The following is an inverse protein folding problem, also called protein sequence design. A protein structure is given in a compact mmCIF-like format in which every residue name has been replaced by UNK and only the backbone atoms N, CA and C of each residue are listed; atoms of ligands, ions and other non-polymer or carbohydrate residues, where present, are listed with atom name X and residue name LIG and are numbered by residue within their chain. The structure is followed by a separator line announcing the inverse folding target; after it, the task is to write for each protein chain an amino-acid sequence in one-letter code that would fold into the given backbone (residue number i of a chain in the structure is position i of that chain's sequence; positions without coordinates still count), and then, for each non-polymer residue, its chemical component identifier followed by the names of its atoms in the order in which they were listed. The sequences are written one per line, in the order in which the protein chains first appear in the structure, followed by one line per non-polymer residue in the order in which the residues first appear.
data_IF_782827817437
#
_entry.id   IF_782827817437
#
_cell.length_a   1.000
_cell.length_b   1.000
_cell.length_c   1.000
_cell.angle_alpha   90.00
_cell.angle_beta   90.00
_cell.angle_gamma   90.00
#
_symmetry.space_group_name_H-M   'P 1'
#
loop_
_entity.id
_entity.type
_entity.pdbx_description
1 polymer ?
#
# COMPACT_ATOMS: atom_id res chain seq x y z
N UNK A 1 27.93 7.03 12.14
CA UNK A 1 27.10 5.99 13.41
C UNK A 1 27.82 5.64 14.30
N UNK A 2 27.93 5.32 15.90
CA UNK A 2 28.35 4.91 16.42
C UNK A 2 28.76 3.33 15.96
N UNK A 3 29.72 2.87 16.52
CA UNK A 3 29.98 1.11 16.51
C UNK A 3 29.83 0.45 16.86
N UNK A 4 28.15 0.18 16.70
CA UNK A 4 27.58 -1.68 17.41
C UNK A 4 28.59 -2.38 18.02
N UNK A 5 28.31 -2.54 19.24
CA UNK A 5 28.93 -3.40 20.14
C UNK A 5 28.30 -4.86 19.31
N UNK A 6 29.02 -5.97 19.85
CA UNK A 6 28.18 -7.47 19.53
C UNK A 6 26.31 -7.80 20.10
N UNK A 7 26.36 -7.75 21.24
CA UNK A 7 25.17 -7.54 21.63
C UNK A 7 24.08 -6.57 20.90
N UNK A 8 24.45 -5.23 20.70
CA UNK A 8 23.72 -4.56 19.77
C UNK A 8 23.56 -5.35 18.30
N UNK A 9 24.52 -6.03 18.02
CA UNK A 9 24.30 -6.59 16.77
C UNK A 9 23.55 -7.41 16.75
N UNK A 10 23.51 -8.34 17.62
CA UNK A 10 22.63 -9.59 18.09
C UNK A 10 21.20 -9.60 18.08
N UNK A 11 20.99 -8.09 19.13
CA UNK A 11 19.53 -7.11 19.84
C UNK A 11 19.42 -6.72 18.03
N UNK A 12 19.82 -5.71 17.34
CA UNK A 12 19.32 -5.80 15.87
C UNK A 12 18.86 -7.28 14.74
N UNK A 13 19.47 -7.98 14.74
CA UNK A 13 19.06 -8.82 13.99
C UNK A 13 18.26 -9.76 15.00
N UNK A 14 18.22 -9.98 15.98
CA UNK A 14 16.14 -10.39 16.62
C UNK A 14 15.22 -9.41 16.45
N UNK A 15 15.59 -8.42 15.91
CA UNK A 15 14.56 -7.31 16.07
C UNK A 15 13.91 -7.26 14.70
N UNK A 16 15.24 -7.82 13.31
CA UNK A 16 14.92 -7.50 12.14
C UNK A 16 14.02 -9.40 11.82
N UNK A 17 14.43 -10.43 12.80
CA UNK A 17 13.54 -11.35 12.16
C UNK A 17 12.30 -11.02 13.17
N UNK A 18 12.09 -10.27 13.74
CA UNK A 18 10.50 -9.97 14.44
C UNK A 18 9.93 -9.38 13.27
N UNK A 19 10.52 -8.39 13.27
CA UNK A 19 9.89 -7.61 12.12
C UNK A 19 9.00 -8.34 10.86
N UNK A 20 10.15 -9.30 10.35
CA UNK A 20 9.78 -10.28 9.01
C UNK A 20 8.67 -11.30 9.69
N UNK A 21 9.09 -11.29 10.42
CA UNK A 21 7.51 -12.92 11.18
C UNK A 21 6.47 -12.15 11.10
N UNK A 22 6.23 -10.32 11.26
CA UNK A 22 5.56 -9.72 11.44
C UNK A 22 4.54 -9.88 10.22
N UNK A 23 5.52 -9.38 9.32
CA UNK A 23 5.07 -9.32 7.97
C UNK A 23 4.71 -10.83 7.07
N UNK A 24 5.23 -11.88 7.42
CA UNK A 24 4.90 -13.26 7.54
C UNK A 24 3.71 -13.54 8.03
N UNK A 25 3.05 -12.87 9.00
CA UNK A 25 1.94 -13.21 9.65
C UNK A 25 0.24 -12.54 9.57
N UNK A 26 1.07 -11.14 8.55
CA UNK A 26 0.01 -10.48 7.93
C UNK A 26 -0.13 -11.22 6.36
N UNK A 27 0.83 -11.68 5.83
CA UNK A 27 0.40 -12.61 4.45
C UNK A 27 -0.56 -13.82 4.66
N UNK A 28 -0.37 -14.39 5.93
CA UNK A 28 -0.80 -15.70 6.68
C UNK A 28 -2.49 -15.25 7.25
N UNK A 29 -2.55 -13.96 7.71
CA UNK A 29 -3.84 -13.42 7.90
C UNK A 29 -4.79 -13.35 6.31
N UNK A 30 -4.15 -12.41 5.88
CA UNK A 30 -4.25 -12.76 4.12
C UNK A 30 -4.61 -13.70 3.53
N UNK A 31 -4.81 -14.87 4.39
CA UNK A 31 -4.59 -16.03 3.31
C UNK A 31 -3.81 -16.56 2.04
N UNK A 32 -2.22 -15.21 1.86
CA UNK A 32 -1.59 -15.54 0.99
C UNK A 32 -0.39 -16.80 1.65
N UNK A 33 -0.19 -16.96 2.66
CA UNK A 33 0.74 -17.84 2.94
C UNK A 33 -0.20 -18.96 3.97
N UNK A 34 -0.15 -20.63 3.80
CA UNK A 34 -1.14 -21.64 4.55
C UNK A 34 -0.12 -21.70 6.11
N UNK A 35 1.36 -22.04 6.16
CA UNK A 35 2.04 -22.14 7.37
C UNK A 35 3.38 -21.43 7.00
N UNK A 36 3.55 -21.04 8.23
CA UNK A 36 4.97 -20.29 8.86
C UNK A 36 5.32 -21.50 9.53
N UNK A 37 6.88 -21.92 9.68
CA UNK A 37 7.61 -22.74 9.98
C UNK A 37 8.87 -21.95 10.29
N UNK A 38 8.98 -22.06 11.72
CA UNK A 38 10.07 -20.23 12.33
C UNK A 38 11.48 -21.43 12.69
N UNK A 39 12.73 -20.69 12.20
CA UNK A 39 13.52 -21.36 12.95
C UNK A 39 14.31 -23.14 12.37
N UNK A 40 13.66 -22.79 11.32
CA UNK A 40 13.95 -24.62 10.28
C UNK A 40 14.98 -24.68 10.54
N UNK A 41 15.17 -25.89 10.90
CA UNK A 41 16.46 -27.25 10.93
C UNK A 41 16.28 -28.31 10.19
N UNK A 42 17.25 -28.99 9.35
CA UNK A 42 17.30 -30.14 8.74
C UNK A 42 18.90 -30.73 8.86
N UNK A 43 19.13 -31.73 8.55
CA UNK A 43 20.38 -32.49 8.09
C UNK A 43 20.33 -33.63 7.16
N UNK A 44 20.92 -33.91 6.45
CA UNK A 44 21.33 -35.39 5.45
C UNK A 44 20.81 -36.45 6.84
N UNK A 45 20.45 -37.67 6.13
CA UNK A 45 20.51 -38.89 6.76
C UNK A 45 21.65 -39.37 7.23
N UNK A 46 21.48 -40.24 8.21
CA UNK A 46 22.89 -40.29 9.50
C UNK A 46 23.94 -39.32 9.77
N UNK A 47 23.63 -37.96 9.15
CA UNK A 47 24.16 -36.68 9.85
C UNK A 47 23.40 -36.12 11.44
N UNK A 48 24.04 -34.95 11.64
CA UNK A 48 22.97 -33.82 12.65
C UNK A 48 22.09 -33.45 12.15
N UNK A 49 20.19 -34.04 12.53
CA UNK A 49 19.44 -33.64 11.86
C UNK A 49 19.25 -32.01 11.96
N UNK A 50 19.84 -31.38 12.92
CA UNK A 50 20.22 -29.54 12.81
C UNK A 50 21.19 -28.51 12.26
N UNK A 51 21.53 -29.24 11.18
CA UNK A 51 22.90 -28.99 10.54
C UNK A 51 22.56 -28.35 9.78
N UNK A 52 21.75 -27.87 9.34
CA UNK A 52 21.00 -26.79 8.57
C UNK A 52 20.50 -25.94 9.06
N UNK A 53 20.16 -24.80 8.85
CA UNK A 53 18.98 -23.77 9.43
C UNK A 53 18.70 -22.37 8.42
N UNK A 54 17.68 -22.37 8.37
CA UNK A 54 17.17 -21.18 7.88
C UNK A 54 15.69 -20.23 8.93
N UNK A 55 15.99 -18.83 8.86
CA UNK A 55 14.78 -18.60 9.22
C UNK A 55 13.24 -18.61 9.41
N UNK A 56 12.87 -18.58 8.59
CA UNK A 56 11.88 -19.52 8.29
C UNK A 56 11.37 -20.11 6.94
N UNK A 57 10.39 -20.99 6.63
CA UNK A 57 10.25 -21.65 5.52
C UNK A 57 8.48 -21.49 5.71
N UNK A 58 8.08 -20.94 4.75
CA UNK A 58 6.31 -20.72 4.35
C UNK A 58 5.95 -21.59 3.47
N UNK A 59 4.60 -22.13 3.46
CA UNK A 59 4.06 -23.42 2.72
C UNK A 59 2.61 -22.42 2.01
N UNK A 60 2.83 -22.34 0.96
CA UNK A 60 1.31 -21.74 0.32
C UNK A 60 0.29 -22.66 -0.45
N UNK A 61 -1.16 -22.40 -0.34
CA UNK A 61 -1.75 -23.14 -0.44
C UNK A 61 -1.91 -24.30 -1.42
N UNK A 62 -0.96 -24.08 -2.31
CA UNK A 62 -0.99 -25.34 -3.08
C UNK A 62 0.23 -26.52 -2.41
N UNK A 63 0.80 -25.98 -1.79
CA UNK A 63 2.00 -27.08 -0.58
C UNK A 63 3.54 -26.40 -1.31
N UNK A 64 3.67 -25.64 -2.01
CA UNK A 64 5.07 -24.61 -2.46
C UNK A 64 5.24 -24.28 -1.20
N UNK A 65 6.72 -24.61 -1.20
CA UNK A 65 7.68 -24.16 0.18
C UNK A 65 8.59 -22.92 -0.18
N UNK A 66 8.62 -21.83 0.36
CA UNK A 66 9.82 -20.85 -0.04
C UNK A 66 10.72 -20.76 1.55
N UNK A 67 11.51 -20.81 1.08
CA UNK A 67 12.74 -20.23 2.10
C UNK A 67 12.37 -18.69 2.36
N UNK A 68 13.13 -18.45 3.34
CA UNK A 68 12.74 -16.67 4.05
C UNK A 68 13.70 -16.07 4.96
N UNK A 69 14.57 -16.11 4.05
CA UNK A 69 16.10 -15.54 5.74
C UNK A 69 15.75 -14.17 5.77
N UNK A 70 16.75 -13.07 6.58
CA UNK A 70 16.97 -12.17 6.81
C UNK A 70 18.13 -11.73 7.23
N UNK A 71 18.62 -10.35 6.81
CA UNK A 71 20.16 -9.60 7.25
C UNK A 71 20.06 -8.62 7.37
N UNK A 72 20.63 -8.00 8.49
CA UNK A 72 20.54 -6.47 8.42
C UNK A 72 21.60 -6.06 8.11
N UNK A 73 22.43 -6.82 7.03
CA UNK A 73 23.87 -6.20 6.57
C UNK A 73 24.42 -7.23 5.45
N UNK A 74 25.10 -6.16 4.78
CA UNK A 74 26.21 -7.24 3.57
C UNK A 74 27.24 -7.38 4.19
N UNK A 75 27.47 -8.66 4.02
CA UNK A 75 28.71 -9.21 4.64
C UNK A 75 29.03 -10.57 4.08
N UNK A 76 30.40 -10.79 3.39
CA UNK A 76 30.59 -12.03 2.58
C UNK A 76 30.67 -13.57 3.45
N UNK A 77 30.65 -13.56 4.68
CA UNK A 77 31.01 -14.59 5.39
C UNK A 77 29.13 -14.84 5.72
N UNK A 78 28.08 -14.10 5.87
CA UNK A 78 26.84 -14.53 6.38
C UNK A 78 26.36 -14.69 5.07
N UNK A 79 26.57 -14.29 3.58
CA UNK A 79 25.83 -14.68 3.08
C UNK A 79 26.32 -16.51 2.11
N UNK A 80 27.53 -16.26 2.20
CA UNK A 80 28.15 -17.64 2.33
C UNK A 80 27.63 -18.68 3.24
N UNK A 81 27.39 -18.59 4.06
CA UNK A 81 27.09 -19.30 5.19
C UNK A 81 25.20 -19.50 4.96
N UNK A 82 24.37 -18.46 4.58
CA UNK A 82 23.52 -18.38 4.24
C UNK A 82 22.69 -19.61 3.03
N UNK A 83 24.01 -19.27 1.75
CA UNK A 83 24.05 -19.94 0.47
C UNK A 83 24.19 -21.33 0.53
N UNK A 84 25.35 -21.69 1.81
CA UNK A 84 25.48 -23.41 2.15
C UNK A 84 24.46 -23.74 3.20
N UNK A 85 23.83 -23.26 3.34
CA UNK A 85 22.84 -23.50 4.67
C UNK A 85 21.07 -23.63 3.02
N UNK A 86 21.62 -22.70 2.36
CA UNK A 86 20.09 -22.75 1.26
C UNK A 86 19.96 -24.19 0.21
N UNK A 87 21.53 -24.03 -0.23
CA UNK A 87 21.86 -25.51 -0.90
C UNK A 87 21.31 -26.84 0.03
N UNK A 88 21.75 -26.75 0.61
CA UNK A 88 21.71 -28.11 1.50
C UNK A 88 19.88 -28.74 2.12
N UNK A 89 19.57 -27.67 2.00
CA UNK A 89 18.33 -27.51 2.73
C UNK A 89 17.36 -27.88 1.31
N UNK A 90 17.41 -27.12 0.56
CA UNK A 90 17.04 -27.98 -1.11
C UNK A 90 17.20 -29.20 -1.43
N UNK A 91 18.28 -29.26 -1.09
CA UNK A 91 18.94 -31.04 -1.21
C UNK A 91 18.47 -31.94 -0.85
N UNK A 92 17.37 -31.66 0.65
CA UNK A 92 17.20 -32.20 1.99
C UNK A 92 15.45 -32.71 1.56
N UNK A 93 15.13 -31.11 1.19
CA UNK A 93 13.25 -30.84 0.69
C UNK A 93 13.58 -30.52 -0.44
N UNK A 94 12.84 -31.22 -1.36
CA UNK A 94 12.92 -30.32 -2.88
C UNK A 94 11.48 -30.14 -3.53
N UNK A 95 11.03 -30.11 -2.03
CA UNK A 95 9.58 -29.26 -2.59
C UNK A 95 9.72 -28.03 -2.15
N UNK A 96 11.04 -27.54 -1.85
CA UNK A 96 11.58 -25.64 -1.57
C UNK A 96 11.91 -25.71 -2.88
N UNK A 97 10.95 -24.40 -3.45
CA UNK A 97 11.11 -24.11 -5.10
C UNK A 97 11.60 -22.97 -5.10
N UNK A 98 11.87 -22.05 -4.12
CA UNK A 98 12.37 -20.38 -4.02
C UNK A 98 12.98 -20.47 -2.36
N UNK A 99 14.28 -19.38 -2.59
CA UNK A 99 14.93 -18.90 -1.59
C UNK A 99 15.17 -17.97 -1.68
N UNK A 100 14.80 -16.57 -0.40
CA UNK A 100 14.59 -15.11 -0.48
C UNK A 100 15.79 -14.82 0.76
N UNK A 101 16.66 -13.93 0.12
CA UNK A 101 17.02 -12.94 1.47
C UNK A 101 16.50 -11.75 1.43
N UNK A 102 16.13 -11.68 2.63
CA UNK A 102 15.14 -10.30 2.75
C UNK A 102 16.49 -9.60 3.77
N UNK A 103 16.10 -7.83 3.41
CA UNK A 103 17.24 -6.96 4.22
C UNK A 103 15.62 -5.18 4.38
N UNK A 104 16.17 -5.04 5.64
CA UNK A 104 15.17 -4.42 6.37
C UNK A 104 14.94 -2.97 5.29
N UNK A 105 13.90 -2.24 5.09
CA UNK A 105 14.19 -1.23 4.07
C UNK A 105 14.40 -0.01 4.71
N UNK A 106 14.26 0.39 5.63
CA UNK A 106 15.14 1.39 6.18
C UNK A 106 16.30 1.42 6.11
N UNK A 107 17.44 0.59 5.43
CA UNK A 107 18.47 0.55 5.14
C UNK A 107 18.97 1.67 4.66
N UNK A 108 20.27 2.03 4.72
CA UNK A 108 21.30 3.33 4.47
C UNK A 108 21.02 3.22 2.33
N UNK A 109 20.93 4.26 1.38
CA UNK A 109 20.94 4.02 0.75
C UNK A 109 22.80 3.08 -0.03
N UNK A 110 23.41 3.56 0.41
CA UNK A 110 25.06 2.75 0.76
C UNK A 110 24.99 1.07 0.82
N UNK A 111 24.20 0.83 2.35
CA UNK A 111 24.30 -0.68 2.70
C UNK A 111 23.37 -0.97 1.21
N UNK A 112 22.12 -0.86 0.92
CA UNK A 112 21.70 -1.22 0.03
C UNK A 112 22.57 -1.57 -1.56
N UNK A 113 23.03 -0.88 -1.93
CA UNK A 113 23.75 -0.86 -3.20
C UNK A 113 24.71 -2.04 -3.38
N UNK A 114 25.15 -2.67 -1.78
CA UNK A 114 25.53 -4.11 -2.10
C UNK A 114 24.87 -4.96 -2.08
N UNK A 115 23.43 -4.97 -1.66
CA UNK A 115 22.55 -6.13 -2.12
C UNK A 115 21.87 -6.08 -3.62
N UNK A 116 21.57 -5.22 -3.50
CA UNK A 116 20.99 -4.76 -4.81
C UNK A 116 22.56 -5.13 -6.37
N UNK A 117 23.88 -4.72 -6.17
CA UNK A 117 24.39 -5.60 -6.73
C UNK A 117 24.91 -6.99 -6.81
N UNK A 118 24.70 -7.49 -5.66
CA UNK A 118 24.53 -9.28 -5.10
C UNK A 118 23.33 -9.53 -6.36
N UNK A 119 21.89 -9.10 -5.95
CA UNK A 119 20.75 -9.56 -6.76
C UNK A 119 21.09 -9.85 -7.90
N UNK A 120 22.09 -8.71 -8.96
CA UNK A 120 22.04 -8.15 -10.19
C UNK A 120 23.25 -9.22 -10.80
N UNK A 121 24.22 -9.50 -9.86
CA UNK A 121 24.95 -11.17 -10.27
C UNK A 121 24.18 -12.19 -10.09
N UNK A 122 23.29 -12.57 -9.23
CA UNK A 122 22.47 -13.36 -9.34
C UNK A 122 21.67 -13.59 -10.60
N UNK A 123 20.61 -12.51 -10.78
CA UNK A 123 19.94 -12.63 -12.25
C UNK A 123 20.66 -12.40 -13.21
N UNK A 124 21.61 -11.92 -13.72
CA UNK A 124 22.83 -12.11 -14.66
C UNK A 124 23.26 -13.61 -14.37
N UNK A 125 23.04 -14.09 -13.65
CA UNK A 125 24.20 -15.41 -13.74
C UNK A 125 25.61 -15.56 -13.49
N UNK A 126 26.11 -14.25 -13.21
CA UNK A 126 27.52 -13.97 -12.91
C UNK A 126 27.56 -14.33 -12.36
N UNK A 127 27.13 -15.19 -11.00
CA UNK A 127 27.06 -15.95 -9.84
C UNK A 127 27.01 -17.15 -9.97
N UNK A 128 27.32 -18.26 -9.38
CA UNK A 128 26.30 -19.38 -8.77
C UNK A 128 25.42 -18.97 -7.41
N UNK A 129 24.35 -19.25 -7.51
CA UNK A 129 23.65 -18.93 -6.33
C UNK A 129 22.79 -20.16 -5.70
N UNK A 130 22.42 -20.37 -4.03
CA UNK A 130 21.43 -20.73 -3.75
C UNK A 130 20.39 -20.64 -3.58
N UNK A 131 20.56 -18.94 -3.52
CA UNK A 131 19.68 -17.91 -3.24
C UNK A 131 19.08 -17.27 -4.12
N UNK A 132 17.74 -17.63 -4.40
CA UNK A 132 17.08 -17.35 -5.90
C UNK A 132 16.80 -15.60 -5.92
N UNK A 133 16.64 -14.90 -4.81
CA UNK A 133 16.26 -13.39 -4.78
C UNK A 133 17.13 -13.01 -3.81
N UNK A 134 17.21 -11.71 -3.64
CA UNK A 134 17.78 -10.66 -2.66
C UNK A 134 16.55 -9.42 -2.54
N UNK A 135 15.63 -8.80 -1.79
CA UNK A 135 14.90 -8.17 -1.51
C UNK A 135 14.71 -7.43 -0.49
N UNK A 136 14.31 -6.12 -0.33
CA UNK A 136 13.38 -5.33 0.93
C UNK A 136 12.47 -6.29 1.41
N UNK A 137 11.51 -5.25 2.40
CA UNK A 137 10.78 -6.78 3.14
C UNK A 137 9.83 -5.61 2.07
N UNK A 138 9.29 -4.64 1.71
CA UNK A 138 7.89 -4.88 0.61
C UNK A 138 8.05 -5.80 -0.39
N UNK A 139 9.45 -5.35 -1.60
CA UNK A 139 9.43 -6.91 -2.55
C UNK A 139 9.26 -7.85 -2.02
N UNK A 140 9.29 -8.51 -0.91
CA UNK A 140 9.16 -9.72 -0.29
C UNK A 140 7.88 -9.60 -0.17
N UNK A 141 6.92 -8.79 1.00
CA UNK A 141 5.59 -8.71 0.75
C UNK A 141 4.88 -8.96 -0.88
N UNK A 142 5.47 -8.26 -1.55
CA UNK A 142 4.34 -8.30 -3.01
C UNK A 142 5.31 -9.46 -3.68
N UNK A 143 5.74 -10.31 -3.75
CA UNK A 143 6.28 -11.41 -4.15
C UNK A 143 5.65 -12.60 -3.30
N UNK A 144 5.39 -12.68 -2.05
CA UNK A 144 4.40 -13.60 -1.70
C UNK A 144 2.72 -13.41 -1.94
N UNK A 145 2.58 -12.05 -2.59
CA UNK A 145 1.24 -11.67 -2.83
C UNK A 145 0.99 -11.83 -4.36
N UNK A 146 1.65 -11.80 -4.90
CA UNK A 146 1.64 -12.39 -6.66
C UNK A 146 1.54 -13.97 -6.63
N UNK A 147 2.18 -14.61 -5.87
CA UNK A 147 2.52 -15.88 -6.09
C UNK A 147 0.87 -16.37 -5.29
N UNK A 148 0.74 -16.20 -4.35
CA UNK A 148 -0.58 -16.41 -4.06
C UNK A 148 -1.77 -16.48 -5.00
N UNK A 149 -1.80 -15.23 -5.57
CA UNK A 149 -3.31 -14.81 -6.30
C UNK A 149 -2.67 -14.86 -7.99
N UNK A 150 -1.43 -16.39 -8.43
CA UNK A 150 -1.41 -16.00 -9.73
C UNK A 150 -2.11 -16.77 -10.25
N UNK A 151 -3.33 -17.17 -9.81
CA UNK A 151 -4.59 -18.05 -10.54
C UNK A 151 -5.72 -17.09 -10.58
N UNK A 152 -5.91 -15.77 -9.75
CA UNK A 152 -6.69 -14.97 -9.81
C UNK A 152 -7.36 -14.45 -11.10
N UNK A 153 -8.76 -13.50 -11.45
CA UNK A 153 -9.14 -12.91 -12.18
C UNK A 153 -8.39 -11.73 -12.42
N UNK A 154 -7.69 -10.72 -13.23
CA UNK A 154 -7.29 -9.41 -12.65
C UNK A 154 -8.22 -8.17 -12.08
N UNK A 155 -9.17 -8.20 -12.11
CA UNK A 155 -10.36 -7.65 -11.08
C UNK A 155 -10.59 -8.03 -9.92
N UNK A 156 -10.10 -9.45 -9.44
CA UNK A 156 -10.27 -9.86 -8.13
C UNK A 156 -9.43 -9.60 -7.54
N UNK A 157 -8.11 -9.66 -8.28
CA UNK A 157 -6.62 -9.48 -8.05
C UNK A 157 -6.38 -8.11 -7.33
N UNK A 158 -6.85 -7.50 -8.22
CA UNK A 158 -6.74 -5.80 -7.57
C UNK A 158 -7.68 -5.61 -6.21
N UNK A 159 -8.93 -5.87 -6.66
CA UNK A 159 -10.18 -5.06 -5.33
C UNK A 159 -9.24 -6.28 -4.01
N UNK A 160 -8.42 -7.38 -4.00
CA UNK A 160 -7.95 -7.90 -2.79
C UNK A 160 -6.51 -7.14 -2.46
N UNK A 161 -5.73 -6.70 -2.93
CA UNK A 161 -4.82 -6.68 -3.32
C UNK A 161 -5.23 -4.89 -2.52
N UNK A 162 -6.34 -4.08 -3.16
CA UNK A 162 -6.68 -2.80 -2.78
C UNK A 162 -7.18 -3.10 -0.99
N UNK A 163 -7.51 -4.07 -0.83
CA UNK A 163 -7.68 -4.22 0.47
C UNK A 163 -7.27 -4.47 1.49
N UNK A 164 -6.37 -5.71 1.21
CA UNK A 164 -5.02 -5.82 2.08
C UNK A 164 -4.24 -4.79 2.25
N UNK A 165 -4.08 -4.18 1.20
CA UNK A 165 -3.12 -2.95 1.40
C UNK A 165 -3.89 -1.34 2.40
N UNK A 166 -4.80 -1.63 2.55
CA UNK A 166 -5.93 -0.89 3.56
C UNK A 166 -5.36 -1.56 4.83
N UNK A 167 -5.55 -2.44 4.89
CA UNK A 167 -5.20 -3.04 6.43
C UNK A 167 -3.80 -3.33 7.04
N UNK A 168 -3.02 -3.63 5.48
CA UNK A 168 -1.85 -2.99 5.80
C UNK A 168 -0.83 -2.05 6.39
N UNK A 169 -1.36 -1.20 5.75
CA UNK A 169 -1.03 0.45 6.77
C UNK A 169 -1.83 0.46 7.89
N UNK A 170 -2.97 0.25 8.26
CA UNK A 170 -3.54 0.38 9.28
C UNK A 170 -2.47 -0.74 10.82
N UNK A 171 -2.24 -2.18 9.80
CA UNK A 171 -0.83 -2.61 10.82
C UNK A 171 0.18 -2.12 11.14
N UNK A 172 1.04 -1.06 10.14
CA UNK A 172 1.77 -0.52 9.99
C UNK A 172 2.04 0.88 11.15
N UNK A 173 0.98 1.36 10.91
CA UNK A 173 0.20 2.57 11.69
C UNK A 173 0.36 2.14 13.09
N UNK A 174 -0.27 1.19 13.37
CA UNK A 174 -0.84 0.84 14.79
C UNK A 174 0.40 -0.37 15.38
N UNK A 175 1.89 -0.10 14.33
CA UNK A 175 2.20 -0.98 15.10
C UNK A 175 3.36 -0.19 16.08
N UNK A 176 3.71 -0.90 17.62
CA UNK A 176 4.16 -0.49 18.88
C UNK A 176 5.63 -0.42 18.61
N UNK A 177 6.39 -0.73 18.10
CA UNK A 177 7.98 -0.97 17.47
C UNK A 177 7.85 0.25 16.40
N UNK A 178 7.29 0.33 15.70
CA UNK A 178 7.67 1.60 14.45
C UNK A 178 7.45 3.23 15.52
N UNK A 179 6.66 3.02 16.27
CA UNK A 179 6.00 3.98 17.35
C UNK A 179 7.62 4.16 18.24
N UNK A 180 8.18 3.10 18.91
CA UNK A 180 8.92 3.33 19.81
C UNK A 180 9.93 3.53 18.71
N UNK A 181 10.67 3.01 17.75
CA UNK A 181 11.44 3.50 16.89
C UNK A 181 11.44 5.01 16.63
N UNK A 182 10.41 5.79 16.13
CA UNK A 182 10.36 7.12 15.35
C UNK A 182 10.27 8.01 16.87
N UNK A 183 9.60 7.85 17.96
CA UNK A 183 10.00 8.03 19.71
C UNK A 183 11.63 8.09 20.02
N UNK A 184 12.59 7.21 19.98
CA UNK A 184 13.59 7.13 20.04
C UNK A 184 14.74 6.89 19.47
N UNK A 185 14.30 7.03 17.75
CA UNK A 185 15.30 7.24 17.22
C UNK A 185 16.85 6.08 16.95
N UNK A 186 15.94 5.11 17.93
CA UNK A 186 17.00 3.95 18.96
C UNK A 186 17.15 2.93 16.83
N UNK A 187 18.90 3.16 16.45
CA UNK A 187 19.05 2.40 15.19
C UNK A 187 19.16 0.72 15.29
N UNK A 188 18.87 0.31 16.73
CA UNK A 188 18.89 -1.30 17.39
C UNK A 188 17.47 -1.68 16.82
N UNK A 189 16.46 -0.67 16.73
CA UNK A 189 15.00 -1.23 16.63
C UNK A 189 14.79 -1.38 15.10
N UNK A 190 14.31 -2.42 14.19
CA UNK A 190 13.83 -2.74 12.93
C UNK A 190 12.32 -3.05 13.53
N UNK A 191 11.67 -2.08 12.18
CA UNK A 191 10.22 -1.82 12.36
C UNK A 191 9.78 -2.53 11.26
N UNK A 192 8.32 -2.60 11.23
CA UNK A 192 7.41 -3.23 9.85
C UNK A 192 7.34 -1.79 8.95
N UNK A 193 7.73 -1.86 7.85
CA UNK A 193 8.02 -0.41 6.64
C UNK A 193 8.08 1.01 7.34
N UNK A 194 9.07 0.85 7.99
CA UNK A 194 9.13 1.67 9.02
C UNK A 194 9.24 3.22 8.66
N UNK A 195 10.01 3.29 7.39
CA UNK A 195 10.01 4.13 5.97
C UNK A 195 7.94 4.88 5.67
N UNK A 196 7.00 3.74 5.36
CA UNK A 196 6.38 4.23 5.24
C UNK A 196 5.64 4.82 6.54
N UNK A 197 5.56 3.97 7.74
CA UNK A 197 5.07 5.07 8.89
C UNK A 197 5.73 6.27 8.72
N UNK A 198 7.15 6.68 9.03
CA UNK A 198 7.76 7.99 8.72
C UNK A 198 6.90 8.90 8.21
N UNK A 199 6.68 8.70 6.80
CA UNK A 199 6.24 9.47 5.61
C UNK A 199 4.95 9.67 5.72
N UNK A 200 4.16 8.85 6.81
CA UNK A 200 2.31 9.55 6.97
C UNK A 200 2.92 10.52 7.79
N UNK A 201 3.81 10.12 9.12
CA UNK A 201 3.42 11.15 10.94
C UNK A 201 4.22 12.17 10.15
N UNK A 202 4.99 12.15 8.80
CA UNK A 202 5.36 13.22 8.70
C UNK A 202 4.45 14.46 7.82
N UNK A 203 3.75 13.31 6.67
CA UNK A 203 3.13 14.39 6.35
C UNK A 203 1.42 14.73 7.10
N UNK A 204 1.49 13.93 8.34
CA UNK A 204 0.68 14.61 9.31
C UNK A 204 1.04 15.77 10.39
N UNK A 205 2.27 15.98 10.25
CA UNK A 205 2.99 17.08 10.70
C UNK A 205 2.74 17.01 12.52
N UNK A 206 3.09 15.49 12.79
CA UNK A 206 3.08 14.84 14.10
C UNK A 206 4.44 15.35 15.05
N UNK A 207 4.31 15.35 15.96
CA UNK A 207 5.74 16.00 16.78
C UNK A 207 5.82 14.79 17.93
N UNK A 208 7.02 14.11 17.67
CA UNK A 208 7.22 12.61 18.80
C UNK A 208 6.94 12.84 20.11
N UNK A 209 7.84 14.17 20.73
CA UNK A 209 7.53 14.63 22.02
C UNK A 209 6.16 14.37 22.78
N UNK A 210 5.09 14.36 21.77
CA UNK A 210 3.86 14.49 22.20
C UNK A 210 2.82 13.14 22.05
N UNK A 211 3.23 12.33 21.13
CA UNK A 211 2.17 10.87 20.84
C UNK A 211 2.91 10.18 21.58
N UNK A 212 1.77 10.25 22.32
CA UNK A 212 1.91 8.81 23.50
C UNK A 212 1.74 7.13 22.30
N UNK A 213 0.51 7.31 21.44
CA UNK A 213 0.06 5.90 21.18
C UNK A 213 -0.56 6.52 19.42
N UNK A 214 -0.38 5.69 18.75
CA UNK A 214 -0.83 5.96 17.40
C UNK A 214 -2.16 4.61 17.35
N UNK A 215 -3.47 4.25 17.15
CA UNK A 215 -4.32 3.26 16.50
C UNK A 215 -4.41 3.44 15.44
N UNK A 216 -4.70 2.64 14.42
CA UNK A 216 -5.20 2.73 12.59
C UNK A 216 -6.43 1.61 12.60
N UNK A 217 -6.95 1.83 11.92
CA UNK A 217 -8.31 1.00 11.66
C UNK A 217 -8.50 1.16 9.75
N UNK A 218 -8.72 -0.03 9.37
CA UNK A 218 -9.59 -0.16 8.08
C UNK A 218 -10.70 -0.73 8.26
N UNK A 219 -11.29 -1.23 9.85
CA UNK A 219 -12.37 -1.95 9.50
C UNK A 219 -13.94 -1.35 9.07
N UNK A 220 -14.74 -2.01 7.50
CA UNK A 220 -15.27 -1.07 7.26
C UNK A 220 -16.87 -0.91 8.24
N UNK A 221 -16.61 -1.62 9.58
CA UNK A 221 -18.06 -1.92 10.35
C UNK A 221 -17.48 -0.45 11.47
N UNK A 222 -16.13 0.10 11.57
CA UNK A 222 -15.68 1.27 12.55
C UNK A 222 -16.27 2.37 11.43
N UNK A 223 -15.48 2.63 10.32
CA UNK A 223 -15.84 3.70 8.91
C UNK A 223 -17.50 3.59 8.77
N UNK A 224 -18.16 2.35 8.68
CA UNK A 224 -19.13 2.47 8.52
C UNK A 224 -20.04 3.36 6.82
N UNK A 225 -21.19 2.96 6.98
CA UNK A 225 -21.84 3.40 5.57
C UNK A 225 -21.68 4.71 5.53
N UNK A 226 -22.05 5.52 4.00
CA UNK A 226 -22.91 6.61 3.75
C UNK A 226 -24.26 6.73 4.16
N UNK A 227 -24.83 7.71 4.16
CA UNK A 227 -26.43 7.86 4.28
C UNK A 227 -27.28 7.33 3.34
N UNK A 228 -26.40 6.65 2.13
CA UNK A 228 -27.06 6.47 0.86
C UNK A 228 -26.69 5.16 1.24
N UNK A 229 -25.91 4.56 2.20
CA UNK A 229 -25.23 3.17 2.11
C UNK A 229 -24.35 2.90 0.99
N UNK A 230 -23.92 3.87 0.30
CA UNK A 230 -22.53 3.62 -0.11
C UNK A 230 -21.39 3.90 0.54
N UNK A 231 -20.30 3.26 -0.08
CA UNK A 231 -18.96 3.33 0.58
C UNK A 231 -18.33 4.62 0.76
N UNK A 232 -17.90 5.32 1.87
CA UNK A 232 -17.08 6.45 2.09
C UNK A 232 -15.84 6.27 1.19
N UNK A 233 -15.09 7.31 0.94
CA UNK A 233 -14.08 7.85 0.34
C UNK A 233 -12.82 7.78 1.30
N UNK A 234 -13.22 7.69 2.89
CA UNK A 234 -12.04 6.98 3.89
C UNK A 234 -12.09 5.52 3.78
N UNK A 235 -10.41 5.04 3.63
CA UNK A 235 -10.24 3.68 3.76
C UNK A 235 -9.49 3.20 4.79
N UNK A 236 -8.73 4.46 5.92
CA UNK A 236 -8.64 4.41 7.09
C UNK A 236 -8.67 5.35 7.47
N UNK A 237 -9.25 5.26 9.16
CA UNK A 237 -9.22 5.70 10.16
C UNK A 237 -7.87 6.08 11.23
N UNK A 238 -6.98 7.16 11.35
CA UNK A 238 -5.53 6.97 12.32
C UNK A 238 -6.09 7.91 13.65
N UNK A 239 -5.72 7.43 15.01
CA UNK A 239 -6.08 7.75 15.84
C UNK A 239 -4.62 7.98 16.82
N UNK A 240 -4.45 9.26 17.20
CA UNK A 240 -3.36 9.54 17.49
C UNK A 240 -3.84 10.36 18.92
N UNK A 241 -3.02 9.25 20.10
CA UNK A 241 -3.22 9.61 21.40
C UNK A 241 -2.11 10.46 21.44
N UNK A 242 -2.28 11.93 22.60
CA UNK A 242 -1.07 12.47 23.00
C UNK A 242 -0.57 12.64 24.23
N UNK A 243 0.17 12.93 24.79
CA UNK A 243 1.22 12.31 26.02
C UNK A 243 -0.39 13.20 27.21
N UNK A 244 -0.79 14.34 26.82
CA UNK A 244 -1.90 15.12 27.48
C UNK A 244 -2.76 14.22 27.52
N UNK A 245 -3.69 13.41 26.73
CA UNK A 245 -4.70 12.43 26.47
C UNK A 245 -5.62 13.01 25.49
N UNK A 246 -5.14 13.74 24.73
CA UNK A 246 -5.91 14.12 23.74
C UNK A 246 -5.97 13.38 22.37
N UNK A 247 -7.06 13.03 21.73
CA UNK A 247 -7.20 12.71 20.97
C UNK A 247 -7.42 13.47 19.10
N UNK A 248 -6.35 13.26 18.33
CA UNK A 248 -6.50 13.68 17.07
C UNK A 248 -6.44 12.42 15.70
N UNK A 249 -7.96 12.80 14.91
CA UNK A 249 -8.27 11.70 14.11
C UNK A 249 -7.52 12.04 12.89
N UNK A 250 -6.85 11.48 11.97
CA UNK A 250 -7.08 11.19 10.44
C UNK A 250 -7.53 10.26 9.38
N UNK A 251 -7.46 10.73 8.21
CA UNK A 251 -8.68 10.07 7.72
C UNK A 251 -8.02 10.12 6.47
N UNK A 252 -7.66 8.91 5.85
CA UNK A 252 -6.84 8.37 4.62
C UNK A 252 -7.88 7.81 3.83
N UNK A 253 -7.63 8.04 2.00
CA UNK A 253 -8.07 7.25 1.05
C UNK A 253 -6.95 6.59 0.14
N UNK A 254 -6.56 5.17 0.68
CA UNK A 254 -5.32 5.05 -0.16
C UNK A 254 -5.82 4.39 -1.48
N UNK A 255 -5.17 4.16 -2.27
CA UNK A 255 -4.73 3.20 -4.12
C UNK A 255 -4.15 2.90 -4.10
N UNK A 256 -3.94 1.77 -4.30
CA UNK A 256 -2.28 0.89 -4.57
C UNK A 256 -2.60 0.54 -6.47
N UNK A 257 -1.35 1.34 -6.98
CA UNK A 257 -1.41 1.05 -8.51
C UNK A 257 -0.46 1.61 -8.97
N UNK A 258 0.24 0.71 -10.44
CA UNK A 258 0.82 1.34 -10.77
C UNK A 258 0.37 1.94 -12.27
N UNK A 259 -0.86 1.80 -12.35
CA UNK A 259 -1.60 2.37 -13.25
C UNK A 259 -1.53 4.21 -14.08
N UNK A 260 -1.37 4.57 -15.05
CA UNK A 260 -1.56 6.03 -14.91
C UNK A 260 -2.76 6.57 -14.55
N UNK A 261 -3.58 5.96 -14.46
CA UNK A 261 -4.91 6.82 -14.51
C UNK A 261 -5.44 4.94 -14.06
N UNK A 262 -7.07 5.97 -12.89
CA UNK A 262 -7.63 4.45 -12.54
C UNK A 262 -9.47 5.31 -11.85
N UNK A 263 -9.94 4.25 -11.92
CA UNK A 263 -11.19 4.85 -11.68
C UNK A 263 -11.15 5.57 -10.20
N UNK A 264 -11.97 6.92 -9.84
CA UNK A 264 -12.35 7.53 -8.73
C UNK A 264 -13.44 7.25 -8.05
N UNK A 265 -14.21 7.62 -9.22
CA UNK A 265 -15.77 7.89 -8.58
C UNK A 265 -16.95 7.31 -9.62
N UNK A 266 -17.81 6.79 -8.98
CA UNK A 266 -18.80 6.44 -10.08
C UNK A 266 -20.66 6.91 -9.12
N UNK A 267 -21.45 7.89 -9.58
CA UNK A 267 -22.80 7.92 -9.30
C UNK A 267 -23.57 8.70 -10.31
N UNK A 268 -24.71 8.80 -10.27
CA UNK A 268 -25.94 9.69 -11.27
C UNK A 268 -25.64 10.90 -11.69
N UNK A 269 -26.22 11.24 -12.88
CA UNK A 269 -25.80 12.46 -12.76
C UNK A 269 -26.85 13.54 -11.92
N UNK A 270 -28.02 13.17 -11.41
CA UNK A 270 -28.30 14.25 -10.59
C UNK A 270 -27.56 13.68 -9.15
N UNK A 271 -26.74 12.22 -8.39
CA UNK A 271 -25.65 13.15 -7.48
C UNK A 271 -24.63 13.90 -7.55
N UNK A 272 -24.17 14.40 -9.22
CA UNK A 272 -23.30 15.00 -9.37
C UNK A 272 -23.95 16.47 -9.30
N UNK A 273 -25.08 16.64 -9.95
CA UNK A 273 -25.87 18.33 -9.46
C UNK A 273 -25.97 18.40 -8.51
N UNK A 274 -26.57 17.40 -7.75
CA UNK A 274 -26.87 17.75 -6.35
C UNK A 274 -25.77 18.38 -5.42
N UNK A 275 -24.68 17.79 -5.55
CA UNK A 275 -23.37 17.55 -4.70
C UNK A 275 -22.58 19.53 -5.33
N UNK A 276 -23.11 19.12 -6.71
CA UNK A 276 -22.07 21.00 -7.19
C UNK A 276 -22.38 22.03 -7.27
N UNK A 277 -23.76 21.71 -7.49
CA UNK A 277 -24.91 23.16 -7.26
C UNK A 277 -26.07 22.44 -7.72
N UNK A 278 -27.07 22.12 -6.77
CA UNK A 278 -28.47 21.65 -6.44
C UNK A 278 -29.58 22.21 -7.43
N UNK A 279 -29.61 24.11 -7.41
CA UNK A 279 -30.36 24.51 -8.18
C UNK A 279 -29.65 24.71 -9.55
N UNK A 280 -28.82 24.54 -10.34
CA UNK A 280 -28.10 24.94 -11.14
C UNK A 280 -28.78 23.61 -12.48
N UNK A 281 -30.14 24.07 -12.70
CA UNK A 281 -31.04 22.98 -13.30
C UNK A 281 -30.49 23.02 -14.96
N UNK A 282 -29.52 24.30 -15.91
CA UNK A 282 -29.14 23.89 -16.49
C UNK A 282 -27.15 22.86 -16.82
N UNK A 283 -26.78 23.39 -15.43
CA UNK A 283 -25.50 21.78 -14.81
C UNK A 283 -26.71 20.62 -15.00
N UNK A 284 -27.46 20.12 -14.63
CA UNK A 284 -28.01 19.16 -14.26
C UNK A 284 -28.57 18.59 -15.60
N UNK A 285 -29.38 18.99 -16.15
CA UNK A 285 -29.67 18.97 -17.54
C UNK A 285 -28.43 18.11 -18.42
N UNK A 286 -27.12 19.12 -18.21
CA UNK A 286 -26.14 18.52 -19.01
C UNK A 286 -25.66 17.28 -18.58
N UNK A 287 -25.39 17.16 -17.28
CA UNK A 287 -25.37 15.90 -17.23
C UNK A 287 -26.08 14.41 -16.93
N UNK A 288 -27.10 14.72 -16.89
CA UNK A 288 -28.71 14.13 -17.47
C UNK A 288 -28.10 13.51 -19.10
N UNK A 289 -27.88 14.61 -19.84
CA UNK A 289 -27.86 14.24 -21.43
C UNK A 289 -26.37 13.60 -21.28
N UNK A 290 -25.81 14.21 -20.81
CA UNK A 290 -24.11 13.02 -20.82
C UNK A 290 -24.28 11.97 -20.58
N UNK A 291 -25.46 11.19 -19.63
CA UNK A 291 -25.18 10.01 -19.14
C UNK A 291 -25.96 8.99 -19.49
N UNK A 292 -27.05 10.00 -20.30
CA UNK A 292 -28.10 8.89 -21.17
C UNK A 292 -27.71 8.71 -22.73
N UNK A 293 -26.90 9.59 -23.12
CA UNK A 293 -25.92 9.61 -24.00
C UNK A 293 -24.96 8.62 -24.20
N UNK A 294 -23.91 8.25 -23.12
CA UNK A 294 -23.12 7.02 -22.70
C UNK A 294 -21.51 7.18 -23.54
N UNK A 295 -21.78 8.28 -24.02
CA UNK A 295 -20.18 8.60 -24.20
C UNK A 295 -20.16 10.33 -24.59
N UNK A 296 -18.37 10.71 -25.01
CA UNK A 296 -18.72 11.78 -25.47
C UNK A 296 -19.01 12.31 -26.81
N UNK A 297 -18.91 11.41 -28.16
CA UNK A 297 -19.39 11.51 -29.27
C UNK A 297 -20.48 11.74 -29.68
N UNK A 298 -21.10 11.07 -28.98
CA UNK A 298 -23.02 11.10 -29.34
C UNK A 298 -23.25 12.35 -28.33
N UNK A 299 -22.52 12.79 -27.77
CA UNK A 299 -22.90 14.02 -26.43
C UNK A 299 -22.70 15.59 -27.29
N UNK A 300 -22.12 14.99 -28.12
CA UNK A 300 -21.89 16.51 -29.05
C UNK A 300 -20.79 17.69 -28.29
N UNK A 301 -20.16 18.46 -29.54
CA UNK A 301 -19.30 19.51 -28.73
C UNK A 301 -19.78 20.33 -28.05
N UNK A 302 -21.19 21.12 -28.86
CA UNK A 302 -21.63 21.85 -28.31
C UNK A 302 -22.36 21.93 -26.70
N UNK A 303 -22.68 20.87 -26.41
CA UNK A 303 -23.41 20.27 -24.78
C UNK A 303 -21.79 20.31 -24.71
N UNK A 304 -20.53 19.68 -25.01
CA UNK A 304 -19.43 19.36 -24.19
C UNK A 304 -18.60 20.30 -24.00
N UNK A 305 -18.84 21.86 -24.61
CA UNK A 305 -18.56 23.21 -24.24
C UNK A 305 -19.69 24.06 -22.90
N UNK A 306 -20.91 23.74 -23.44
CA UNK A 306 -21.61 24.05 -22.55
C UNK A 306 -21.74 23.41 -20.91
N UNK A 307 -21.55 22.08 -21.01
CA UNK A 307 -20.94 21.38 -19.67
C UNK A 307 -19.36 21.96 -18.99
N UNK A 308 -18.62 21.90 -19.41
CA UNK A 308 -17.52 23.08 -19.14
C UNK A 308 -17.28 24.37 -18.83
N UNK A 309 -18.38 25.33 -19.21
CA UNK A 309 -18.66 26.29 -18.94
C UNK A 309 -19.39 26.01 -17.63
N UNK A 310 -20.34 25.53 -17.42
CA UNK A 310 -20.74 25.23 -16.10
C UNK A 310 -20.23 24.74 -14.95
N UNK A 311 -19.26 23.64 -15.57
CA UNK A 311 -18.68 23.28 -14.00
C UNK A 311 -17.20 23.62 -14.07
N UNK A 312 -17.29 24.66 -14.82
CA UNK A 312 -15.74 25.84 -14.49
C UNK A 312 -16.06 26.07 -13.00
N UNK A 313 -16.95 27.23 -12.02
CA UNK A 313 -16.87 27.58 -11.30
C UNK A 313 -17.21 26.48 -9.79
N UNK A 314 -17.18 25.21 -10.36
CA UNK A 314 -17.19 23.82 -9.02
C UNK A 314 -16.16 23.19 -9.33
N UNK A 315 -15.18 23.10 -10.31
CA UNK A 315 -13.67 22.42 -10.12
C UNK A 315 -13.09 21.74 -8.61
N UNK A 316 -13.46 22.57 -8.41
CA UNK A 316 -12.59 22.45 -6.32
C UNK A 316 -13.30 21.63 -6.02
N UNK A 317 -15.17 21.85 -5.76
CA UNK A 317 -15.59 21.18 -5.09
C UNK A 317 -15.32 19.58 -5.16
N UNK A 318 -15.62 19.49 -7.36
CA UNK A 318 -15.78 18.46 -7.83
C UNK A 318 -14.78 17.62 -7.37
N UNK A 319 -13.57 18.32 -7.77
CA UNK A 319 -12.31 17.08 -7.16
C UNK A 319 -12.32 17.09 -5.68
N UNK A 320 -12.67 17.60 -4.23
CA UNK A 320 -12.89 17.64 -3.31
C UNK A 320 -13.54 16.54 -2.79
N UNK A 321 -15.11 16.13 -3.37
CA UNK A 321 -15.79 15.21 -3.82
C UNK A 321 -15.80 14.24 -4.05
N UNK A 322 -14.75 14.51 -5.46
CA UNK A 322 -14.35 12.92 -6.10
C UNK A 322 -13.44 12.00 -5.18
N UNK A 323 -12.43 12.77 -4.69
CA UNK A 323 -11.07 12.32 -4.19
C UNK A 323 -11.52 11.96 -2.65
N UNK A 324 -12.02 13.38 -2.01
CA UNK A 324 -12.19 13.67 -0.40
C UNK A 324 -13.40 12.82 0.41
N UNK A 325 -14.51 12.70 -0.82
CA UNK A 325 -16.03 12.45 -0.12
C UNK A 325 -16.94 14.08 0.08
N UNK A 326 -15.84 15.11 -0.02
CA UNK A 326 -16.44 16.52 0.59
C UNK A 326 -17.70 16.86 -0.04
N UNK A 327 -18.83 17.03 0.68
CA UNK A 327 -20.11 17.46 -0.27
C UNK A 327 -21.15 16.22 -0.21
N UNK A 328 -20.38 14.93 -0.18
CA UNK A 328 -21.73 13.79 0.15
C UNK A 328 -22.23 13.54 1.18
N UNK A 329 -23.35 12.99 1.25
CA UNK A 329 -24.55 12.72 2.44
C UNK A 329 -23.60 11.56 3.42
N UNK A 330 -22.80 11.98 4.32
CA UNK A 330 -21.94 11.28 5.29
C UNK A 330 -22.70 11.28 6.36
N UNK A 331 -22.59 10.70 7.72
CA UNK A 331 -23.08 10.22 8.81
C UNK A 331 -21.93 11.20 9.60
N UNK A 332 -21.08 10.85 9.48
CA UNK A 332 -19.81 11.45 10.00
C UNK A 332 -18.84 11.81 9.57
N UNK A 333 -17.93 13.02 9.96
CA UNK A 333 -16.95 13.55 9.12
C UNK A 333 -15.37 12.72 9.03
N UNK A 334 -15.48 11.66 9.99
CA UNK A 334 -14.58 10.56 9.87
C UNK A 334 -14.46 9.64 8.35
N UNK A 335 -15.78 10.13 7.51
CA UNK A 335 -16.06 9.32 6.52
C UNK A 335 -15.64 10.45 5.11
N UNK A 336 -14.97 11.71 5.56
CA UNK A 336 -14.19 12.02 4.41
C UNK A 336 -12.62 11.85 4.57
N UNK A 337 -12.43 11.52 3.90
CA UNK A 337 -10.69 11.70 3.62
C UNK A 337 -9.67 12.77 3.72
N UNK A 338 -9.14 13.09 4.53
CA UNK A 338 -8.23 14.10 4.53
C UNK A 338 -6.75 13.88 3.72
N UNK A 339 -6.17 13.10 4.06
CA UNK A 339 -5.33 12.31 3.11
C UNK A 339 -5.69 11.65 1.97
N UNK A 340 -4.73 11.76 1.14
CA UNK A 340 -4.25 10.67 -0.37
C UNK A 340 -3.19 9.99 0.14
N UNK A 341 -3.19 8.42 0.30
CA UNK A 341 -2.17 7.63 0.25
C UNK A 341 -2.34 6.79 -1.45
N UNK A 342 -1.12 7.30 -1.80
CA UNK A 342 -1.01 6.27 -3.32
C UNK A 342 0.66 5.15 -3.30
N UNK A 343 0.20 4.17 -2.95
CA UNK A 343 1.15 3.16 -3.40
C UNK A 343 0.97 2.97 -4.52
N UNK A 344 3.00 2.69 -5.34
CA UNK A 344 3.26 1.95 -6.11
C UNK A 344 4.18 0.64 -6.24
N UNK A 345 4.75 -0.01 -6.99
CA UNK A 345 5.45 -1.28 -6.86
C UNK A 345 7.05 -0.78 -6.07
N UNK A 346 7.22 0.29 -5.90
CA UNK A 346 8.11 1.19 -5.26
C UNK A 346 8.39 2.03 -3.62
N UNK A 347 7.54 2.17 -3.70
CA UNK A 347 6.99 3.45 -2.56
C UNK A 347 5.66 4.09 -2.10
N UNK A 348 5.58 4.67 -1.41
CA UNK A 348 4.52 5.15 -1.03
C UNK A 348 4.07 6.98 -1.13
N UNK A 349 3.09 7.59 -1.39
CA UNK A 349 3.15 8.49 -1.69
C UNK A 349 1.79 9.03 -0.88
N UNK A 350 2.20 10.38 -0.10
CA UNK A 350 0.72 10.70 1.11
C UNK A 350 1.16 12.42 0.79
N UNK A 351 -0.25 12.68 0.18
CA UNK A 351 -0.50 14.32 0.20
C UNK A 351 -1.74 14.60 1.01
N UNK A 352 -2.01 15.59 1.63
CA UNK A 352 -3.06 16.58 2.06
C UNK A 352 -3.92 16.52 1.27
N UNK A 353 -5.51 16.70 0.99
CA UNK A 353 -6.41 16.55 -0.04
C UNK A 353 -6.10 18.01 -0.68
N UNK A 354 -5.86 19.12 0.25
CA UNK A 354 -5.65 20.37 -0.19
C UNK A 354 -4.47 20.18 -1.19
N UNK A 355 -3.03 19.66 -0.82
CA UNK A 355 -2.27 19.54 -1.82
C UNK A 355 -2.42 19.08 -3.11
N UNK A 356 -2.75 17.81 -2.72
CA UNK A 356 -3.65 16.62 -3.97
C UNK A 356 -4.63 17.44 -4.40
N UNK A 357 -5.21 17.97 -4.77
CA UNK A 357 -6.47 18.95 -4.82
C UNK A 357 -6.10 19.62 -5.65
N UNK A 358 -4.98 20.55 -5.42
CA UNK A 358 -3.90 21.79 -6.43
C UNK A 358 -3.35 21.26 -7.00
N UNK A 359 -2.71 20.08 -6.84
CA UNK A 359 -1.53 19.16 -8.17
C UNK A 359 -2.83 18.60 -9.44
N UNK A 360 -4.12 18.20 -8.74
CA UNK A 360 -4.74 17.84 -10.31
C UNK A 360 -5.46 19.32 -10.38
N UNK A 361 -5.36 20.10 -10.27
CA UNK A 361 -6.45 21.33 -10.97
C UNK A 361 -5.57 22.08 -11.77
N UNK A 362 -4.00 21.51 -12.26
CA UNK A 362 -2.58 21.95 -12.61
C UNK A 362 -3.15 22.28 -14.21
N UNK A 363 -2.58 23.17 -14.88
CA UNK A 363 -3.59 22.89 -16.50
C UNK A 363 -2.75 21.67 -17.48
N UNK A 364 -1.86 20.76 -16.85
CA UNK A 364 -1.10 19.91 -17.39
C UNK A 364 -2.53 18.54 -16.93
N UNK A 365 -2.79 18.84 -16.05
CA UNK A 365 -3.92 17.69 -15.44
C UNK A 365 -5.25 17.80 -16.35
N UNK A 366 -5.79 18.53 -16.90
CA UNK A 366 -6.92 19.01 -17.99
C UNK A 366 -7.36 17.83 -18.73
N UNK A 367 -8.78 17.51 -18.34
CA UNK A 367 -8.85 16.18 -19.19
C UNK A 367 -10.36 16.70 -20.04
N UNK A 368 -11.30 16.11 -19.38
CA UNK A 368 -12.61 16.19 -20.64
C UNK A 368 -13.58 17.28 -19.93
N UNK A 369 -14.11 18.15 -20.47
CA UNK A 369 -14.91 19.23 -20.28
C UNK A 369 -14.15 19.81 -18.70
N UNK A 370 -12.77 20.61 -18.98
CA UNK A 370 -12.05 21.44 -18.36
C UNK A 370 -11.82 21.02 -16.58
N UNK A 371 -11.94 19.67 -16.62
CA UNK A 371 -11.65 18.67 -15.35
C UNK A 371 -10.56 18.10 -15.42
N UNK A 372 -10.16 17.97 -14.09
CA UNK A 372 -8.51 16.88 -14.25
C UNK A 372 -9.17 15.15 -14.38
N UNK A 373 -10.59 15.03 -14.69
CA UNK A 373 -11.03 13.66 -14.82
C UNK A 373 -11.54 13.02 -16.36
N UNK A 374 -11.31 12.28 -16.36
CA UNK A 374 -11.56 11.45 -17.87
C UNK A 374 -13.33 10.79 -17.38
N UNK A 375 -14.06 11.74 -18.08
CA UNK A 375 -15.88 10.93 -17.92
C UNK A 375 -15.52 10.30 -18.80
N UNK A 376 -16.48 8.90 -18.71
CA UNK A 376 -16.57 7.54 -18.92
C UNK A 376 -17.93 6.89 -18.36
N UNK A 377 -18.14 5.57 -18.66
CA UNK A 377 -19.16 4.68 -18.14
C UNK A 377 -18.14 3.17 -17.71
N UNK A 378 -18.87 2.87 -16.89
CA UNK A 378 -18.45 1.71 -16.54
C UNK A 378 -18.91 0.63 -17.77
N UNK A 379 -18.35 -0.72 -17.99
CA UNK A 379 -18.35 -1.67 -18.75
C UNK A 379 -20.32 -2.46 -18.16
N UNK A 380 -20.84 -2.07 -19.12
CA UNK A 380 -22.01 -2.44 -18.85
C UNK A 380 -23.25 -1.30 -18.52
N UNK A 381 -22.69 -0.19 -18.39
CA UNK A 381 -23.50 0.91 -17.25
C UNK A 381 -23.47 2.06 -18.20
N UNK A 382 -23.44 2.31 -18.68
CA UNK A 382 -23.64 3.38 -19.90
C UNK A 382 -25.48 3.65 -19.87
N UNK A 383 -25.78 5.10 -19.60
CA UNK A 383 -27.08 5.52 -19.32
C UNK A 383 -27.70 5.23 -18.14
N UNK A 384 -27.14 4.81 -16.80
CA UNK A 384 -27.00 4.52 -15.40
C UNK A 384 -26.32 5.44 -14.51
N UNK A 385 -24.84 5.29 -14.47
CA UNK A 385 -24.13 6.53 -14.18
C UNK A 385 -22.63 6.64 -14.90
N UNK A 386 -22.20 7.80 -13.82
CA UNK A 386 -21.20 8.60 -15.01
C UNK A 386 -19.53 8.10 -14.01
N UNK A 387 -19.07 7.13 -14.68
CA UNK A 387 -17.93 6.91 -13.90
C UNK A 387 -16.65 8.11 -14.17
N UNK A 388 -15.86 8.57 -13.13
CA UNK A 388 -14.59 9.27 -13.19
C UNK A 388 -13.21 8.37 -12.98
N UNK A 389 -12.06 8.66 -14.27
CA UNK A 389 -10.86 8.30 -13.92
C UNK A 389 -10.06 9.50 -14.23
N UNK A 390 -9.51 9.21 -13.13
CA UNK A 390 -8.12 10.07 -12.23
C UNK A 390 -6.85 9.73 -12.66
N UNK A 391 -6.16 10.58 -13.39
CA UNK A 391 -4.46 10.80 -13.47
C UNK A 391 -3.80 10.79 -12.17
N UNK A 392 -3.21 9.22 -12.37
CA UNK A 392 -2.26 8.94 -10.32
C UNK A 392 -1.56 10.72 -10.39
N UNK A 393 -1.44 11.34 -9.22
CA UNK A 393 -0.40 12.45 -9.00
C UNK A 393 0.37 11.86 -8.13
N UNK A 394 2.03 11.46 -8.31
CA UNK A 394 2.82 11.03 -6.99
C UNK A 394 3.13 12.00 -5.92
#
# INVERSE_FOLDING_TARGET
MPQFSNSDKQEHGKNAKSALESILLECKNYAYIKEIIKDYRCGYAEYDNAQFYCNFVIVFQDDTKWIVNITTSFRSDRLKGNQWDTYNIKEIDPSISKSVLVYPDDLSQDDKDDFLLYKFKIINKKHFSAIDDIVGQQELFELIENYANKNLSVGVKKDLQGNNFESYISTVLSNEKNLEKWKTSNPKLVGIHYDFFEKILFCFNLDKTTVSKINATSDKKVIGNLKTSGSPKTDIIVTVILENGTEKHFTISCKKTNAKSVSVHQYTSDAFADVLDSENEKLRTLLQKFQENGNLRDFGDENSIALRDELKPHLEKLVRWVIGGYGGKVQNQLQLADYILISDEKDIFIHTLEEYTQMLLKPENVSHFGTPFQWTFASGRKGKDIQLKCKIQK
#
